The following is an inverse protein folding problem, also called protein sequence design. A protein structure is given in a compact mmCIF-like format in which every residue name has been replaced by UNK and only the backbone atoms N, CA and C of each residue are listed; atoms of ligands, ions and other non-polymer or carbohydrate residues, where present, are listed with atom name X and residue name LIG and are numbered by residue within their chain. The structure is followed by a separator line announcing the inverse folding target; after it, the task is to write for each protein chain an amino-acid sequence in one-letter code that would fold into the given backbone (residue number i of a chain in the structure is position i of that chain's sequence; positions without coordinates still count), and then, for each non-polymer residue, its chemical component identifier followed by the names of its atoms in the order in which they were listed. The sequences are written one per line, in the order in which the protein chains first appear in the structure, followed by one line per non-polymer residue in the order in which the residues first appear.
data_IF_074086485129
#
_entry.id   IF_074086485129
#
_cell.length_a   1.000
_cell.length_b   1.000
_cell.length_c   1.000
_cell.angle_alpha   90.00
_cell.angle_beta   90.00
_cell.angle_gamma   90.00
#
_symmetry.space_group_name_H-M   'P 1'
#
loop_
_entity.id
_entity.type
_entity.pdbx_description
1 polymer ?
#
# COMPACT_ATOMS: atom_id res chain seq x y z
N UNK A 1 -19.91 2.81 -4.84
CA UNK A 1 -19.18 2.92 -6.21
C UNK A 1 -19.02 1.73 -7.16
N UNK A 2 -19.23 1.63 -8.45
CA UNK A 2 -19.97 0.31 -9.00
C UNK A 2 -18.45 -0.58 -9.64
N UNK A 3 -17.03 -0.20 -9.06
CA UNK A 3 -16.06 -0.61 -9.43
C UNK A 3 -16.07 -2.17 -9.02
N UNK A 4 -15.66 -2.79 -9.69
CA UNK A 4 -15.15 -4.31 -9.22
C UNK A 4 -14.12 -4.45 -9.54
N UNK A 5 -13.76 -6.01 -9.04
CA UNK A 5 -12.35 -6.53 -9.96
C UNK A 5 -12.09 -6.85 -10.89
N UNK A 6 -11.06 -6.80 -11.78
CA UNK A 6 -10.55 -6.85 -13.05
C UNK A 6 -9.15 -7.52 -13.10
N UNK A 7 -9.16 -8.54 -14.08
CA UNK A 7 -8.06 -8.93 -14.62
C UNK A 7 -7.55 -8.27 -16.25
N UNK A 8 -6.46 -7.80 -16.37
CA UNK A 8 -6.15 -6.81 -17.69
C UNK A 8 -4.93 -7.78 -18.26
N UNK A 9 -5.37 -7.59 -19.69
CA UNK A 9 -4.19 -8.28 -20.50
C UNK A 9 -3.47 -9.80 -20.51
N UNK A 10 -4.02 -10.76 -20.06
CA UNK A 10 -4.24 -12.15 -19.91
C UNK A 10 -3.77 -12.85 -20.88
N UNK A 11 -2.92 -13.63 -20.98
CA UNK A 11 -2.30 -14.46 -22.31
C UNK A 11 -2.38 -15.67 -22.01
N UNK A 12 -2.63 -17.03 -23.28
CA UNK A 12 -2.71 -18.22 -22.93
C UNK A 12 -1.42 -18.76 -21.80
N UNK A 13 -0.05 -18.09 -22.17
CA UNK A 13 0.85 -18.32 -20.93
C UNK A 13 0.40 -17.88 -19.51
N UNK A 14 -0.55 -17.07 -19.12
CA UNK A 14 -0.68 -16.33 -18.21
C UNK A 14 -1.23 -17.72 -16.95
N UNK A 15 0.29 -18.13 -15.87
CA UNK A 15 -0.33 -19.04 -15.16
C UNK A 15 -0.81 -18.57 -13.73
N UNK A 16 -1.24 -19.39 -12.68
CA UNK A 16 -1.62 -19.44 -11.40
C UNK A 16 -0.67 -18.37 -10.46
N UNK A 17 0.65 -18.19 -10.67
CA UNK A 17 1.61 -17.65 -9.77
C UNK A 17 1.39 -16.32 -10.19
N UNK A 18 1.44 -16.08 -11.78
CA UNK A 18 1.26 -14.56 -12.29
C UNK A 18 0.18 -13.85 -11.91
N UNK A 19 -0.79 -14.80 -11.95
CA UNK A 19 -2.11 -14.11 -11.45
C UNK A 19 -2.00 -13.63 -10.16
N UNK A 20 -1.91 -14.78 -9.43
CA UNK A 20 -1.87 -14.30 -7.60
C UNK A 20 -1.01 -13.12 -7.34
N UNK A 21 0.04 -12.83 -8.48
CA UNK A 21 1.38 -11.87 -8.14
C UNK A 21 0.29 -10.92 -8.89
N UNK A 22 -0.58 -10.56 -9.67
CA UNK A 22 -1.45 -9.59 -10.40
C UNK A 22 -2.05 -9.06 -9.28
N UNK A 23 -3.13 -10.19 -8.59
CA UNK A 23 -3.46 -9.39 -7.44
C UNK A 23 -2.72 -8.65 -6.60
N UNK A 24 -1.42 -9.22 -5.78
CA UNK A 24 -0.61 -8.17 -5.32
C UNK A 24 -0.18 -7.00 -5.60
N UNK A 25 -0.15 -7.01 -6.84
CA UNK A 25 0.75 -5.98 -7.61
C UNK A 25 -0.27 -4.82 -7.51
N UNK A 26 -1.77 -5.18 -7.76
CA UNK A 26 -2.67 -4.67 -7.82
C UNK A 26 -3.07 -3.48 -6.64
N UNK A 27 -2.80 -3.97 -5.63
CA UNK A 27 -2.85 -3.98 -4.16
C UNK A 27 -2.03 -2.84 -4.16
N UNK A 28 -0.92 -3.19 -4.35
CA UNK A 28 0.18 -1.98 -4.56
C UNK A 28 0.15 -0.87 -4.96
N UNK A 29 0.17 -0.92 -6.51
CA UNK A 29 -0.63 -0.10 -7.35
C UNK A 29 -1.63 1.15 -6.57
N UNK A 30 -2.80 0.45 -5.68
CA UNK A 30 -3.48 1.27 -5.18
C UNK A 30 -2.95 2.27 -3.91
N UNK A 31 -2.06 1.38 -3.23
CA UNK A 31 -1.22 2.21 -2.47
C UNK A 31 -0.45 3.11 -2.87
N UNK A 32 0.25 3.26 -4.30
CA UNK A 32 1.03 4.08 -4.68
C UNK A 32 -0.02 5.41 -4.87
N UNK A 33 -0.98 4.93 -5.78
CA UNK A 33 -1.78 5.80 -6.21
C UNK A 33 -2.77 6.75 -5.01
N UNK A 34 -2.93 6.37 -3.51
CA UNK A 34 -3.09 6.98 -2.32
C UNK A 34 -2.14 7.93 -2.14
N UNK A 35 -0.79 7.11 -2.04
CA UNK A 35 0.70 8.01 -1.32
C UNK A 35 0.51 8.93 -2.27
N UNK A 36 0.85 9.23 -3.74
CA UNK A 36 0.79 10.39 -4.90
C UNK A 36 -0.30 11.17 -5.10
N UNK A 37 -1.69 11.00 -4.52
CA UNK A 37 -2.43 11.81 -4.35
C UNK A 37 -1.81 12.56 -2.72
N UNK A 38 -1.97 12.24 -1.88
CA UNK A 38 -1.73 12.45 -0.92
C UNK A 38 -0.65 13.27 -0.97
N UNK A 39 1.19 12.91 -1.73
CA UNK A 39 2.11 13.61 -1.06
C UNK A 39 1.73 15.04 -2.56
N UNK A 40 0.58 15.25 -2.96
CA UNK A 40 0.27 16.54 -3.46
C UNK A 40 -0.15 17.83 -2.42
N UNK A 41 -0.27 17.33 -1.33
CA UNK A 41 -1.04 18.00 -0.32
C UNK A 41 -0.17 17.85 1.41
N UNK A 42 0.68 17.57 1.46
CA UNK A 42 1.53 17.43 2.36
C UNK A 42 2.76 15.93 2.57
N UNK A 43 4.08 16.38 2.20
CA UNK A 43 5.19 15.46 2.30
C UNK A 43 5.62 14.98 3.38
N UNK A 44 5.44 13.71 2.53
CA UNK A 44 5.26 11.99 3.57
C UNK A 44 6.88 11.79 3.68
N UNK A 45 6.91 10.86 5.28
CA UNK A 45 8.42 10.11 5.28
C UNK A 45 8.62 9.53 4.64
N UNK A 46 9.95 9.55 4.30
CA UNK A 46 10.76 8.01 4.00
C UNK A 46 11.71 7.81 5.01
N UNK A 47 11.63 6.76 5.49
CA UNK A 47 10.53 5.48 4.86
C UNK A 47 9.77 5.75 5.38
N UNK A 48 8.81 4.93 4.46
CA UNK A 48 7.30 5.24 5.06
C UNK A 48 7.52 3.85 6.05
N UNK A 49 6.37 3.70 7.10
CA UNK A 49 6.24 2.86 7.87
C UNK A 49 4.91 1.72 7.04
N UNK A 50 4.84 0.52 7.24
CA UNK A 50 3.92 -0.55 6.39
C UNK A 50 3.28 -1.03 8.11
N UNK A 51 2.23 -1.50 7.69
CA UNK A 51 1.53 -1.90 9.27
C UNK A 51 0.34 -2.97 8.27
N UNK A 52 0.06 -3.29 9.92
CA UNK A 52 -0.87 -4.76 9.16
C UNK A 52 -0.80 -5.77 8.70
N UNK A 53 -1.63 -6.71 8.14
CA UNK A 53 -1.49 -7.85 7.82
C UNK A 53 -0.69 -8.54 6.60
N UNK A 54 -0.51 -7.00 5.79
CA UNK A 54 0.07 -6.98 4.12
C UNK A 54 1.43 -6.84 4.85
N UNK A 55 1.93 -6.32 6.09
CA UNK A 55 3.61 -5.96 6.28
C UNK A 55 4.10 -7.59 7.11
N UNK A 56 3.42 -8.66 7.47
CA UNK A 56 3.84 -9.93 7.40
C UNK A 56 4.58 -10.56 6.48
N UNK A 57 4.02 -10.49 5.62
CA UNK A 57 4.86 -10.54 4.05
C UNK A 57 5.72 -10.00 3.45
N UNK A 58 7.03 -10.58 3.76
CA UNK A 58 8.17 -9.73 3.02
C UNK A 58 8.11 -9.82 1.54
N UNK A 59 7.39 -10.39 0.96
CA UNK A 59 7.44 -10.47 -0.50
C UNK A 59 6.24 -8.93 -1.11
N UNK A 60 5.08 -8.84 0.15
CA UNK A 60 4.50 -7.87 -0.29
C UNK A 60 5.25 -6.61 0.08
N UNK A 61 6.08 -6.60 1.16
CA UNK A 61 7.04 -5.60 1.71
C UNK A 61 7.89 -5.30 0.46
N UNK A 62 8.59 -6.00 -0.08
CA UNK A 62 9.46 -5.72 -1.67
C UNK A 62 8.63 -5.45 -2.60
N UNK A 63 7.48 -5.90 -2.77
CA UNK A 63 6.84 -5.52 -3.75
C UNK A 63 6.39 -4.04 -3.55
N UNK A 64 6.22 -3.76 -2.81
CA UNK A 64 5.33 -2.34 -2.25
C UNK A 64 6.41 -1.40 -1.95
N UNK A 65 7.75 -1.46 -1.61
CA UNK A 65 9.12 -0.78 -2.20
C UNK A 65 9.23 -0.64 -4.03
N UNK A 66 9.43 -1.26 -4.00
CA UNK A 66 9.80 -1.83 -5.47
C UNK A 66 8.79 -0.76 -6.55
N UNK A 67 7.34 -0.92 -6.14
CA UNK A 67 6.35 -0.37 -7.08
C UNK A 67 6.17 1.31 -6.52
N UNK A 68 6.50 1.74 -5.24
CA UNK A 68 6.64 3.35 -4.69
C UNK A 68 7.50 4.04 -5.02
N UNK A 69 8.74 3.13 -5.16
CA UNK A 69 9.81 3.77 -5.15
C UNK A 69 10.37 4.40 -3.54
N UNK A 70 10.47 3.68 -3.04
CA UNK A 70 10.13 4.23 -1.30
C UNK A 70 10.43 3.21 -0.36
N UNK A 71 11.68 3.16 0.43
CA UNK A 71 11.98 2.42 1.86
C UNK A 71 10.73 2.33 2.34
N UNK A 72 10.10 0.88 2.51
CA UNK A 72 8.99 -0.04 3.34
C UNK A 72 9.95 -0.40 4.82
N UNK A 73 9.40 0.27 5.96
CA UNK A 73 9.91 -0.45 6.78
C UNK A 73 8.16 -0.74 7.74
N UNK A 74 8.80 -1.91 8.26
CA UNK A 74 7.77 -2.75 9.28
C UNK A 74 8.21 -2.65 10.60
N UNK A 75 7.39 -2.84 11.73
CA UNK A 75 7.57 -2.80 12.62
C UNK A 75 7.06 -3.87 13.81
N UNK A 76 7.35 -4.20 14.75
CA UNK A 76 6.48 -5.51 15.87
C UNK A 76 5.81 -5.06 16.37
N UNK A 77 5.05 -6.18 16.11
CA UNK A 77 3.35 -6.26 16.91
C UNK A 77 2.70 -5.73 15.75
N UNK A 78 3.04 -5.78 14.60
CA UNK A 78 2.43 -4.65 13.46
C UNK A 78 0.80 -5.35 12.93
N UNK A 79 0.40 -6.33 14.02
CA UNK A 79 -0.98 -6.41 14.16
C UNK A 79 -1.64 -5.64 14.98
N UNK A 80 -1.05 -4.81 16.38
CA UNK A 80 -1.58 -3.95 16.93
C UNK A 80 -1.53 -2.91 17.11
N UNK A 81 -0.83 -2.72 16.19
CA UNK A 81 -0.67 -0.83 15.87
C UNK A 81 -1.65 0.42 16.32
N UNK A 82 -3.10 -0.22 15.99
CA UNK A 82 -4.16 0.72 16.91
C UNK A 82 -4.14 1.00 18.01
N UNK A 83 -3.63 -0.28 18.72
CA UNK A 83 -3.78 -0.49 20.34
C UNK A 83 -2.43 0.45 20.66
N UNK A 84 -1.17 -0.01 20.07
CA UNK A 84 -0.10 0.98 20.92
C UNK A 84 -0.76 2.27 20.26
N UNK A 85 -1.10 3.11 19.52
CA UNK A 85 -0.89 4.43 19.04
C UNK A 85 -2.23 4.51 20.03
N UNK A 86 -3.02 3.96 20.32
CA UNK A 86 -4.24 4.43 21.53
C UNK A 86 -3.35 4.78 22.82
N UNK A 87 -2.57 3.69 23.35
CA UNK A 87 -1.55 3.60 24.65
C UNK A 87 -0.44 4.96 24.33
N UNK A 88 0.31 5.18 23.09
CA UNK A 88 0.89 6.02 23.06
C UNK A 88 -0.43 7.82 23.12
N UNK A 89 -0.83 7.56 22.52
CA UNK A 89 -1.97 8.95 23.03
C UNK A 89 -2.35 9.54 24.76
N UNK A 90 -2.84 8.13 25.26
CA UNK A 90 -3.04 7.88 26.02
C UNK A 90 -1.68 8.56 27.21
N UNK A 91 -0.84 7.72 27.01
CA UNK A 91 0.25 7.89 27.84
C UNK A 91 0.82 9.64 27.65
N UNK A 92 0.78 10.05 26.51
CA UNK A 92 1.33 11.64 26.21
C UNK A 92 0.06 12.93 27.11
N UNK A 93 -1.42 12.07 26.91
CA UNK A 93 -2.86 13.10 27.43
C UNK A 93 -2.42 12.90 29.32
N UNK A 94 -1.65 11.58 29.89
CA UNK A 94 -1.30 11.14 31.46
C UNK A 94 0.04 11.96 31.74
N UNK A 95 0.74 12.56 30.83
CA UNK A 95 2.20 12.95 31.01
C UNK A 95 3.46 11.95 31.32
N UNK A 96 2.93 11.14 30.67
CA UNK A 96 4.33 10.12 30.62
C UNK A 96 4.90 10.02 29.71
N UNK A 97 4.60 10.98 28.50
CA UNK A 97 5.55 11.08 27.68
C UNK A 97 5.36 12.62 27.11
N UNK A 98 6.20 13.07 26.90
CA UNK A 98 6.67 14.74 26.68
C UNK A 98 5.66 14.56 25.43
N UNK A 99 5.72 14.09 24.22
CA UNK A 99 5.26 14.37 22.81
C UNK A 99 4.78 12.56 22.54
N UNK A 100 4.28 12.77 21.32
CA UNK A 100 4.09 11.81 20.24
C UNK A 100 5.00 11.28 19.89
N UNK A 101 6.32 12.02 19.50
CA UNK A 101 7.18 11.84 18.54
C UNK A 101 8.49 11.01 19.71
N UNK A 102 8.33 11.42 21.03
CA UNK A 102 9.38 10.35 22.16
C UNK A 102 8.44 9.27 22.47
N UNK A 103 7.54 9.06 22.39
CA UNK A 103 6.28 7.72 22.35
C UNK A 103 6.60 7.17 21.28
N UNK A 104 6.78 7.35 20.08
CA UNK A 104 6.83 6.83 19.21
C UNK A 104 8.48 6.03 18.72
N UNK A 105 9.20 6.44 19.35
CA UNK A 105 10.81 6.06 19.76
C UNK A 105 10.53 4.66 20.02
N UNK A 106 9.41 4.21 21.00
CA UNK A 106 9.58 2.82 21.60
C UNK A 106 8.89 1.62 20.43
N UNK A 107 8.47 2.33 19.05
CA UNK A 107 8.19 1.28 18.20
C UNK A 107 9.52 0.56 17.26
N UNK A 108 9.39 -0.52 17.84
CA UNK A 108 11.22 -0.84 16.89
C UNK A 108 10.55 -1.60 15.74
N UNK A 109 11.72 -0.97 14.61
CA UNK A 109 11.42 -1.88 13.01
C UNK A 109 12.21 -3.00 13.12
N UNK A 110 11.37 -3.73 12.51
CA UNK A 110 11.77 -5.73 12.63
C UNK A 110 12.20 -5.77 11.04
N UNK A 111 11.80 -4.83 10.09
CA UNK A 111 12.44 -5.30 8.88
C UNK A 111 12.42 -3.84 7.72
N UNK A 112 13.61 -3.70 6.38
CA UNK A 112 13.61 -2.73 6.16
C UNK A 112 13.56 -3.07 4.47
N UNK A 113 12.87 -2.95 3.68
CA UNK A 113 12.92 -2.75 2.47
C UNK A 113 13.19 -1.88 1.60
N UNK A 114 14.83 -2.26 0.88
CA UNK A 114 14.82 -0.84 -0.16
C UNK A 114 14.25 -1.30 -2.20
N UNK A 115 13.21 -0.24 -2.36
CA UNK A 115 13.33 -0.39 -4.02
C UNK A 115 14.28 -0.65 -4.55
N UNK A 116 14.61 -1.99 -5.62
CA UNK A 116 14.79 -2.55 -6.14
C UNK A 116 14.89 -1.49 -7.89
N UNK A 117 15.67 -0.45 -8.09
CA UNK A 117 15.69 0.07 -9.21
C UNK A 117 15.73 -0.47 -10.61
N UNK A 118 15.84 -1.89 -10.84
CA UNK A 118 15.91 -2.40 -11.73
C UNK A 118 14.23 -2.63 -12.19
N UNK A 119 13.91 -2.78 -11.52
CA UNK A 119 12.03 -2.83 -11.71
C UNK A 119 11.20 -1.52 -11.99
N UNK A 120 12.09 -0.49 -11.75
CA UNK A 120 11.42 0.57 -11.61
C UNK A 120 10.56 0.83 -13.28
N UNK A 121 11.40 1.09 -14.79
CA UNK A 121 10.33 1.15 -15.66
C UNK A 121 9.27 0.32 -15.68
N UNK A 122 9.62 -1.22 -15.26
CA UNK A 122 8.47 -2.10 -15.49
C UNK A 122 7.11 -1.56 -14.87
N UNK A 123 7.21 -0.86 -13.27
CA UNK A 123 6.14 -0.96 -13.19
C UNK A 123 5.91 0.77 -12.87
N UNK A 124 6.60 1.82 -13.25
CA UNK A 124 6.12 3.26 -13.76
C UNK A 124 5.35 2.35 -14.96
N UNK A 125 5.46 1.73 -15.63
CA UNK A 125 5.07 1.26 -17.07
C UNK A 125 3.36 0.95 -16.40
N UNK A 126 3.70 0.13 -15.87
CA UNK A 126 1.99 -0.68 -15.22
C UNK A 126 1.66 -0.18 -14.93
N UNK A 127 1.87 1.01 -13.70
CA UNK A 127 0.46 1.48 -12.95
C UNK A 127 0.40 2.99 -14.03
N UNK A 128 1.14 3.18 -14.75
CA UNK A 128 0.34 4.53 -15.88
C UNK A 128 -1.02 3.45 -16.63
N UNK A 129 -1.05 2.26 -16.55
CA UNK A 129 -1.91 2.09 -17.54
C UNK A 129 -3.05 1.27 -16.39
N UNK A 130 -2.56 1.25 -15.25
CA UNK A 130 -3.58 0.70 -13.61
C UNK A 130 -4.49 1.64 -13.54
N UNK A 131 -3.79 3.36 -13.54
CA UNK A 131 -4.39 4.29 -13.27
C UNK A 131 -5.91 4.54 -14.75
N UNK A 132 -5.26 4.56 -16.04
CA UNK A 132 -6.40 4.75 -16.58
C UNK A 132 -7.50 3.32 -16.82
N UNK A 133 -7.32 2.43 -16.03
CA UNK A 133 -8.32 1.03 -16.57
C UNK A 133 -9.42 1.57 -15.53
N UNK A 134 -9.62 2.37 -14.45
CA UNK A 134 -10.67 2.66 -13.97
C UNK A 134 -11.80 3.49 -14.84
N UNK A 135 -10.42 4.65 -14.94
CA UNK A 135 -11.29 5.92 -15.88
C UNK A 135 -12.20 5.51 -17.04
N UNK A 136 -11.47 4.42 -18.00
CA UNK A 136 -11.56 4.18 -18.83
C UNK A 136 -12.91 3.03 -19.04
N UNK A 137 -12.98 2.45 -17.96
CA UNK A 137 -14.17 1.53 -17.58
C UNK A 137 -15.05 1.93 -16.54
N UNK A 138 -15.20 2.81 -16.15
CA UNK A 138 -16.39 3.61 -15.30
C UNK A 138 -17.40 3.21 -15.78
N UNK A 139 -18.03 3.48 -17.00
CA UNK A 139 -19.00 3.50 -17.31
C UNK A 139 -19.43 1.89 -17.49
N UNK A 140 -18.72 1.23 -18.12
CA UNK A 140 -18.87 -0.28 -18.09
C UNK A 140 -19.53 -0.99 -16.46
N UNK A 141 -18.34 -0.56 -15.91
CA UNK A 141 -19.09 -1.05 -14.09
C UNK A 141 -20.56 -0.67 -13.54
N UNK A 142 -20.54 0.82 -13.99
CA UNK A 142 -21.99 1.12 -13.76
C UNK A 142 -23.19 0.50 -14.63
N UNK A 143 -22.74 0.38 -15.80
CA UNK A 143 -24.11 -0.66 -16.69
C UNK A 143 -23.87 -1.89 -15.79
N UNK A 144 -22.76 -2.66 -15.39
CA UNK A 144 -22.52 -4.46 -15.04
C UNK A 144 -23.10 -4.13 -13.59
N UNK A 145 -22.83 -3.09 -12.42
CA UNK A 145 -22.97 -3.29 -11.15
C UNK A 145 -24.02 -2.37 -10.77
N UNK A 146 -24.70 -1.47 -11.33
CA UNK A 146 -26.12 -0.75 -10.76
C UNK A 146 -26.75 -1.77 -10.35
N UNK A 147 -27.36 -2.44 -9.53
CA UNK A 147 -28.32 -2.33 -8.62
C UNK A 147 -30.06 -1.47 -9.25
N UNK A 148 -30.38 -2.62 -9.85
CA UNK A 148 -31.86 -2.33 -10.19
C UNK A 148 -32.60 -1.93 -9.17
N UNK A 149 -32.49 -1.00 -7.95
CA UNK A 149 -33.78 -0.57 -7.22
C UNK A 149 -35.51 -0.48 -7.11
#
# INVERSE_FOLDING_TARGET
AAAAGMFFNLRLETGKAQMLRAVLEGICFHLRWMLEVQEKRTKTSDPIRFVGGGALSPVTCQMLADITGRTIETVENTKDVGAIGAAMLAAVGSGAFTSLSDAAKLVAVNGTYRPDPSTKAVYDRNFRVFRKLYAVNKENFAILNRLEG
#
